data_IF_469673118846
#
_entry.id   IF_469673118846
#
_cell.length_a   1.000
_cell.length_b   1.000
_cell.length_c   1.000
_cell.angle_alpha   90.00
_cell.angle_beta   90.00
_cell.angle_gamma   90.00
#
_symmetry.space_group_name_H-M   'P 1'
#
loop_
_entity.id
_entity.type
_entity.pdbx_description
1 polymer ?
#
# COMPACT_ATOMS: atom_id res chain seq x y z
N UNK A 1 30.16 -20.80 29.57
CA UNK A 1 29.32 -19.41 30.48
C UNK A 1 27.91 -19.47 30.18
N UNK A 2 26.94 -20.06 31.40
CA UNK A 2 25.70 -19.55 31.05
C UNK A 2 25.17 -18.53 31.45
N UNK A 3 24.86 -17.53 30.87
CA UNK A 3 23.69 -16.41 30.90
C UNK A 3 22.83 -16.52 32.47
N UNK A 4 23.42 -15.40 33.32
CA UNK A 4 22.25 -15.40 34.28
C UNK A 4 20.50 -15.56 34.24
N UNK A 5 20.12 -16.53 34.54
CA UNK A 5 18.43 -16.74 34.38
C UNK A 5 17.61 -15.95 34.21
N UNK A 6 17.76 -14.76 35.01
CA UNK A 6 17.07 -13.09 34.49
C UNK A 6 17.56 -12.56 33.21
N UNK A 7 18.31 -12.34 32.78
CA UNK A 7 19.05 -11.93 31.44
C UNK A 7 18.25 -12.53 30.44
N UNK A 8 18.03 -13.99 30.23
CA UNK A 8 17.32 -14.74 29.64
C UNK A 8 15.85 -14.17 29.75
N UNK A 9 15.43 -13.96 30.63
CA UNK A 9 13.95 -13.59 31.10
C UNK A 9 13.45 -12.10 30.42
N UNK A 10 13.95 -11.54 30.46
CA UNK A 10 14.22 -10.20 30.02
C UNK A 10 14.03 -10.16 28.27
N UNK A 11 14.90 -11.33 27.97
CA UNK A 11 15.31 -11.22 26.32
C UNK A 11 14.00 -11.75 26.62
N UNK A 12 13.34 -12.93 26.48
CA UNK A 12 11.86 -13.77 26.35
C UNK A 12 11.45 -12.51 26.53
N UNK A 13 10.68 -11.66 27.44
CA UNK A 13 10.01 -10.90 27.98
C UNK A 13 9.83 -9.91 26.72
N UNK A 14 10.79 -9.33 26.38
CA UNK A 14 11.60 -8.28 25.03
C UNK A 14 10.82 -8.89 23.78
N UNK A 15 10.76 -10.64 23.89
CA UNK A 15 9.93 -11.41 22.45
C UNK A 15 8.76 -11.55 22.94
N UNK A 16 8.58 -11.46 23.71
CA UNK A 16 6.95 -12.14 24.12
C UNK A 16 5.72 -10.72 23.13
N UNK A 17 6.11 -11.64 21.90
CA UNK A 17 4.28 -10.87 21.42
C UNK A 17 3.01 -11.95 22.03
N UNK A 18 2.43 -11.30 22.33
CA UNK A 18 0.78 -11.78 23.26
C UNK A 18 0.77 -13.32 22.46
N UNK A 19 0.60 -14.03 23.29
CA UNK A 19 0.01 -15.47 23.07
C UNK A 19 -0.90 -15.57 22.01
N UNK A 20 -1.89 -14.54 22.54
CA UNK A 20 -3.39 -14.46 21.97
C UNK A 20 -3.66 -13.33 20.75
N UNK A 21 -2.19 -12.68 20.26
CA UNK A 21 -2.17 -12.66 19.02
C UNK A 21 -2.26 -13.23 17.87
N UNK A 22 -2.87 -12.96 16.95
CA UNK A 22 -2.86 -13.21 15.33
C UNK A 22 -1.34 -13.61 14.84
N UNK A 23 -0.87 -15.13 14.93
CA UNK A 23 0.84 -15.01 13.87
C UNK A 23 0.51 -13.82 12.45
N UNK A 24 1.64 -13.60 11.89
CA UNK A 24 1.64 -13.26 10.34
C UNK A 24 2.22 -14.04 9.84
N UNK A 25 1.00 -13.70 8.80
CA UNK A 25 1.20 -14.42 7.79
C UNK A 25 2.66 -14.56 6.92
N UNK A 26 2.57 -15.74 6.21
CA UNK A 26 4.03 -16.41 5.55
C UNK A 26 3.86 -15.05 4.27
N UNK A 27 5.09 -14.85 3.91
CA UNK A 27 5.69 -14.50 2.48
C UNK A 27 5.80 -15.16 1.38
N UNK A 28 4.92 -14.94 0.05
CA UNK A 28 5.09 -16.07 -0.84
C UNK A 28 6.08 -17.52 -1.27
N UNK A 29 7.65 -16.54 -0.94
CA UNK A 29 8.93 -17.56 -0.89
C UNK A 29 8.87 -18.44 0.31
N UNK A 30 7.88 -17.72 1.23
CA UNK A 30 8.44 -18.76 2.60
C UNK A 30 7.05 -20.05 2.40
N UNK A 31 6.30 -19.64 1.74
CA UNK A 31 4.72 -20.74 1.34
C UNK A 31 5.75 -21.58 0.58
N UNK A 32 6.31 -21.42 -0.50
CA UNK A 32 6.71 -21.91 -1.32
C UNK A 32 8.33 -23.03 -1.10
N UNK A 33 8.91 -22.50 -0.37
CA UNK A 33 9.91 -23.23 1.03
C UNK A 33 9.04 -24.07 1.35
N UNK A 34 8.13 -23.95 1.87
CA UNK A 34 7.61 -24.97 2.91
C UNK A 34 7.18 -26.09 1.92
N UNK A 35 6.48 -25.89 0.83
CA UNK A 35 5.94 -26.63 0.18
C UNK A 35 6.72 -27.46 -0.65
N UNK A 36 7.96 -26.90 -0.64
CA UNK A 36 9.64 -27.48 -1.62
C UNK A 36 9.86 -28.72 -0.99
N UNK A 37 10.21 -28.03 0.57
CA UNK A 37 10.46 -28.88 2.17
C UNK A 37 9.61 -30.09 2.23
N UNK A 38 8.17 -29.66 2.09
CA UNK A 38 7.53 -31.16 2.09
C UNK A 38 7.33 -32.04 1.49
N UNK A 39 7.71 -31.84 -0.02
CA UNK A 39 7.61 -32.40 -1.19
C UNK A 39 9.10 -33.17 -1.27
N UNK A 40 10.12 -33.02 -0.43
CA UNK A 40 11.41 -34.01 -0.47
C UNK A 40 11.91 -33.96 0.83
N UNK A 41 11.62 -35.19 1.22
CA UNK A 41 12.67 -35.56 2.39
C UNK A 41 14.16 -35.52 2.44
N UNK A 42 14.63 -35.58 1.01
CA UNK A 42 15.83 -35.09 0.83
C UNK A 42 16.05 -34.03 1.10
N UNK A 43 15.24 -33.00 0.23
CA UNK A 43 15.83 -31.58 1.16
C UNK A 43 15.23 -31.02 1.96
N UNK A 44 14.82 -31.79 3.01
CA UNK A 44 14.38 -31.52 4.49
C UNK A 44 15.32 -32.13 5.10
N UNK A 45 15.87 -32.88 4.96
CA UNK A 45 17.30 -33.44 5.73
C UNK A 45 18.60 -32.47 5.45
N UNK A 46 18.50 -32.08 4.34
CA UNK A 46 19.75 -30.89 4.47
C UNK A 46 20.06 -30.00 5.29
N UNK A 47 21.41 -29.67 5.64
CA UNK A 47 21.27 -27.96 6.31
C UNK A 47 20.57 -27.26 5.90
N UNK A 48 20.21 -26.16 6.90
CA UNK A 48 19.21 -24.94 6.91
C UNK A 48 19.85 -23.76 5.55
N UNK A 49 21.45 -23.97 5.90
CA UNK A 49 21.64 -23.08 4.69
C UNK A 49 21.75 -24.07 3.62
N UNK A 50 22.44 -24.74 3.20
CA UNK A 50 22.41 -25.40 1.93
C UNK A 50 21.10 -25.42 1.71
N UNK A 51 20.00 -26.09 2.09
CA UNK A 51 18.49 -25.91 1.73
C UNK A 51 17.90 -25.09 1.24
N UNK A 52 18.44 -24.11 2.09
CA UNK A 52 17.61 -22.77 1.52
C UNK A 52 18.33 -21.64 0.75
N UNK A 53 19.53 -21.85 0.25
CA UNK A 53 19.96 -21.93 -0.65
C UNK A 53 19.62 -22.52 -2.26
N UNK A 54 19.48 -23.73 -2.36
CA UNK A 54 18.63 -24.55 -3.30
C UNK A 54 17.41 -24.13 -3.50
N UNK A 55 16.96 -23.66 -2.75
CA UNK A 55 15.50 -23.48 -2.80
C UNK A 55 14.96 -22.17 -3.75
N UNK A 56 15.94 -21.19 -2.82
CA UNK A 56 16.33 -19.64 -3.21
C UNK A 56 16.66 -19.57 -4.90
N UNK A 57 17.81 -20.42 -5.26
CA UNK A 57 17.83 -20.69 -6.94
C UNK A 57 16.52 -21.22 -7.34
N UNK A 58 15.74 -21.95 -6.97
CA UNK A 58 14.65 -22.83 -7.32
C UNK A 58 13.51 -21.33 -7.74
N UNK A 59 13.53 -20.72 -6.67
CA UNK A 59 12.42 -19.83 -6.95
C UNK A 59 12.89 -19.03 -7.68
N UNK A 60 13.92 -18.28 -7.52
CA UNK A 60 14.30 -17.26 -8.86
C UNK A 60 14.17 -17.77 -9.89
N UNK A 61 14.41 -18.63 -10.85
CA UNK A 61 14.37 -19.28 -11.74
C UNK A 61 13.00 -20.38 -12.17
N UNK A 62 11.88 -19.90 -11.23
CA UNK A 62 10.40 -20.15 -10.87
C UNK A 62 9.54 -19.64 -12.07
N UNK A 63 8.60 -19.87 -13.07
CA UNK A 63 7.64 -19.21 -13.60
C UNK A 63 7.10 -17.90 -13.08
N UNK A 64 6.53 -17.06 -13.76
CA UNK A 64 6.32 -16.29 -13.25
C UNK A 64 4.35 -16.59 -12.44
N UNK A 65 4.07 -17.55 -13.58
CA UNK A 65 2.39 -18.18 -13.59
C UNK A 65 2.33 -18.86 -11.71
N UNK A 66 3.82 -19.69 -11.96
CA UNK A 66 3.89 -20.51 -10.64
C UNK A 66 4.00 -19.77 -9.06
N UNK A 67 4.88 -18.47 -9.55
CA UNK A 67 4.96 -17.69 -8.02
C UNK A 67 3.64 -17.03 -8.24
N UNK A 68 3.04 -16.71 -8.91
CA UNK A 68 1.83 -15.81 -8.83
C UNK A 68 0.83 -16.94 -7.88
N UNK A 69 0.56 -18.06 -8.28
CA UNK A 69 -0.23 -18.98 -7.29
C UNK A 69 0.37 -18.50 -5.48
N UNK A 70 1.57 -18.85 -5.28
CA UNK A 70 1.95 -18.19 -3.89
C UNK A 70 2.02 -17.01 -3.40
N UNK A 71 1.57 -16.16 -4.71
CA UNK A 71 1.25 -14.38 -3.98
C UNK A 71 0.15 -14.22 -3.89
N UNK A 72 -0.74 -14.99 -4.22
CA UNK A 72 -2.20 -15.05 -4.23
C UNK A 72 -2.37 -15.30 -2.70
N UNK A 73 -1.64 -17.14 -2.71
CA UNK A 73 -2.05 -17.16 -1.40
C UNK A 73 -1.75 -16.74 -0.53
N UNK A 74 -0.47 -15.72 -0.61
CA UNK A 74 0.14 -15.25 0.39
C UNK A 74 -0.80 -13.52 0.44
N UNK A 75 -1.50 -12.95 -0.28
CA UNK A 75 -1.94 -11.96 -0.44
C UNK A 75 -3.51 -12.36 0.74
N UNK A 76 -4.51 -13.20 0.38
CA UNK A 76 -5.07 -14.18 1.42
C UNK A 76 -4.62 -14.32 2.54
N UNK A 77 -3.67 -15.14 2.70
CA UNK A 77 -3.48 -15.05 3.95
C UNK A 77 -3.31 -13.57 4.85
N UNK A 78 -2.68 -13.10 4.35
CA UNK A 78 -2.17 -11.06 4.46
C UNK A 78 -4.01 -10.35 5.12
N UNK A 79 -4.85 -10.73 3.91
CA UNK A 79 -6.30 -9.94 4.11
C UNK A 79 -6.49 -10.31 5.12
N UNK A 80 -6.60 -12.00 5.89
CA UNK A 80 -7.32 -12.94 6.61
C UNK A 80 -6.60 -12.36 8.12
N UNK A 81 -5.22 -12.25 8.22
CA UNK A 81 -3.99 -11.57 9.22
C UNK A 81 -4.86 -9.99 9.54
N UNK A 82 -4.97 -9.34 8.35
CA UNK A 82 -4.97 -8.40 8.45
C UNK A 82 -6.74 -7.71 9.76
N UNK A 83 -7.99 -8.85 9.02
CA UNK A 83 -9.20 -8.44 9.77
C UNK A 83 -8.84 -9.08 11.07
N UNK A 84 -8.13 -10.15 11.45
CA UNK A 84 -8.28 -11.20 12.39
C UNK A 84 -7.19 -10.04 13.45
N UNK A 85 -6.39 -9.65 12.83
CA UNK A 85 -5.76 -8.85 13.84
C UNK A 85 -6.85 -7.10 14.12
N UNK A 86 -7.52 -6.79 13.22
CA UNK A 86 -7.90 -5.37 13.19
C UNK A 86 -9.25 -6.12 14.80
N UNK A 87 -9.77 -7.19 14.34
CA UNK A 87 -10.55 -7.71 15.43
C UNK A 87 -10.17 -7.28 16.89
N UNK A 88 -8.75 -8.37 17.18
CA UNK A 88 -7.84 -8.94 18.14
C UNK A 88 -7.61 -7.17 18.32
N UNK A 89 -7.05 -5.93 18.07
CA UNK A 89 -6.95 -4.85 18.47
C UNK A 89 -8.70 -3.99 18.86
N UNK A 90 -9.40 -4.69 19.10
CA UNK A 90 -10.35 -4.48 19.79
C UNK A 90 -10.51 -5.48 21.12
N UNK A 91 -9.98 -6.00 21.54
CA UNK A 91 -10.16 -7.14 22.49
C UNK A 91 -9.44 -6.20 23.49
N UNK A 92 -9.79 -7.20 25.07
CA UNK A 92 -9.47 -6.35 25.97
C UNK A 92 -8.19 -7.10 26.35
N UNK A 93 -7.76 -8.26 25.59
CA UNK A 93 -6.52 -8.99 25.96
C UNK A 93 -5.28 -8.08 25.56
N UNK A 94 -5.85 -7.41 24.38
CA UNK A 94 -4.56 -6.09 23.35
C UNK A 94 -4.40 -4.95 24.28
N UNK A 95 -5.64 -4.45 25.43
CA UNK A 95 -5.23 -3.36 25.99
C UNK A 95 -4.80 -3.79 27.15
N UNK A 96 -4.75 -4.80 27.29
CA UNK A 96 -4.11 -5.24 28.83
C UNK A 96 -2.85 -5.50 28.40
N UNK A 97 -2.62 -5.74 27.14
CA UNK A 97 -1.03 -6.17 26.85
C UNK A 97 -0.76 -5.05 26.39
N UNK A 98 -1.42 -3.68 25.90
CA UNK A 98 -0.57 -2.46 25.36
C UNK A 98 -0.30 -1.79 26.76
N UNK A 99 -1.13 -2.29 27.56
CA UNK A 99 -1.07 -1.60 29.16
C UNK A 99 0.09 -2.08 29.84
N UNK A 100 0.64 -3.46 29.76
CA UNK A 100 1.69 -4.22 30.57
C UNK A 100 3.26 -3.69 29.44
N UNK A 101 3.32 -3.40 28.19
CA UNK A 101 4.31 -2.77 27.48
C UNK A 101 4.63 -1.61 27.86
N UNK A 102 3.45 -0.72 28.31
CA UNK A 102 3.54 0.59 27.97
C UNK A 102 4.31 0.37 30.16
N UNK A 103 4.22 -0.33 30.73
CA UNK A 103 4.59 -0.22 32.43
C UNK A 103 5.91 -1.13 32.44
N UNK A 104 6.60 -1.75 31.49
CA UNK A 104 7.91 -2.35 31.24
C UNK A 104 8.47 -1.49 30.97
N UNK A 105 8.12 -0.36 29.66
CA UNK A 105 9.14 0.97 29.35
C UNK A 105 9.34 1.58 30.36
N UNK A 106 8.77 2.10 31.55
CA UNK A 106 9.05 3.09 32.14
C UNK A 106 10.11 2.70 33.42
N UNK A 107 10.00 1.12 33.56
CA UNK A 107 11.28 0.92 34.39
C UNK A 107 12.64 0.69 34.28
N UNK A 108 12.94 0.61 32.40
CA UNK A 108 14.22 0.33 31.83
C UNK A 108 14.84 1.75 31.10
N UNK A 109 14.50 2.74 31.81
CA UNK A 109 16.35 4.10 32.56
C UNK A 109 16.84 3.83 33.64
N UNK A 110 18.11 3.58 33.49
CA UNK A 110 19.22 3.96 33.49
C UNK A 110 20.33 3.79 32.64
N UNK A 111 20.99 4.92 32.14
CA UNK A 111 22.50 5.36 31.82
C UNK A 111 23.49 4.40 31.84
N UNK A 112 24.27 4.58 30.48
CA UNK A 112 25.77 3.88 30.35
C UNK A 112 26.57 3.69 31.13
N UNK A 113 26.67 2.42 30.03
CA UNK A 113 28.75 1.52 30.36
C UNK A 113 28.68 1.04 29.60
N UNK A 114 30.25 1.56 29.22
CA UNK A 114 31.21 0.97 28.27
C UNK A 114 31.77 -0.52 28.30
N UNK A 115 31.43 -1.43 27.80
CA UNK A 115 32.15 -2.53 27.33
C UNK A 115 32.31 -3.21 25.50
N UNK A 116 33.76 -3.04 25.46
CA UNK A 116 34.23 -3.59 24.59
C UNK A 116 35.15 -5.09 24.77
N UNK A 117 35.92 -5.83 24.19
CA UNK A 117 35.76 -6.04 22.71
C UNK A 117 35.78 -7.86 22.52
N UNK A 118 35.56 -8.45 21.42
CA UNK A 118 35.98 -9.60 20.97
C UNK A 118 34.68 -10.06 20.48
N UNK A 119 34.87 -10.89 18.94
CA UNK A 119 35.80 -10.87 17.54
C UNK A 119 35.47 -11.84 16.45
N UNK A 120 35.53 -11.57 15.21
CA UNK A 120 35.98 -12.27 14.25
C UNK A 120 34.55 -12.77 13.91
N UNK A 121 34.41 -13.41 12.47
CA UNK A 121 34.99 -13.14 11.02
C UNK A 121 33.87 -12.86 9.98
N UNK A 122 33.53 -11.93 8.95
CA UNK A 122 33.90 -12.25 7.76
C UNK A 122 33.40 -12.80 6.85
N UNK A 123 31.96 -12.77 5.97
CA UNK A 123 32.81 -12.88 4.39
C UNK A 123 30.85 -12.46 3.61
N UNK A 124 31.02 -11.22 3.41
CA UNK A 124 29.71 -11.71 2.44
C UNK A 124 30.18 -10.73 1.22
N UNK A 125 30.06 -11.93 -0.39
CA UNK A 125 30.10 -11.25 -1.80
C UNK A 125 29.54 -10.14 -2.22
N UNK A 126 29.97 -9.73 -3.10
CA UNK A 126 29.75 -7.94 -3.60
C UNK A 126 28.33 -8.34 -4.52
N UNK A 127 27.48 -8.01 -4.10
CA UNK A 127 26.26 -8.35 -5.59
C UNK A 127 26.30 -6.17 -5.65
N UNK A 128 26.91 -6.73 -6.85
CA UNK A 128 26.66 -5.48 -7.99
C UNK A 128 24.95 -5.42 -8.60
N UNK A 129 24.77 -4.47 -7.46
CA UNK A 129 23.08 -3.70 -7.80
C UNK A 129 23.67 -2.28 -8.14
N UNK A 130 23.67 -2.45 -9.60
CA UNK A 130 23.94 -1.32 -10.56
C UNK A 130 22.18 -0.31 -9.65
N UNK A 131 22.71 1.03 -9.39
CA UNK A 131 21.91 2.54 -9.56
C UNK A 131 21.39 2.51 -7.97
N UNK A 132 21.39 2.03 -6.84
CA UNK A 132 21.36 2.61 -5.34
C UNK A 132 22.42 3.21 -4.98
N UNK A 133 21.62 4.62 -4.64
CA UNK A 133 22.94 5.62 -4.10
C UNK A 133 23.95 5.04 -2.81
N UNK A 134 25.34 4.97 -3.22
CA UNK A 134 26.19 4.54 -1.99
C UNK A 134 26.06 5.55 -0.95
N UNK A 135 25.31 5.03 0.03
CA UNK A 135 24.95 5.12 1.42
C UNK A 135 26.54 5.06 1.81
N UNK A 136 27.04 5.83 2.54
CA UNK A 136 28.44 5.70 3.01
C UNK A 136 28.67 4.32 4.05
N UNK A 137 28.48 3.55 4.18
CA UNK A 137 28.46 2.42 4.97
C UNK A 137 28.86 2.64 6.56
N UNK A 138 27.87 3.85 7.03
CA UNK A 138 27.65 4.13 8.43
C UNK A 138 27.52 3.31 9.63
N UNK A 139 28.30 2.58 10.61
CA UNK A 139 28.22 2.29 11.42
C UNK A 139 27.03 2.09 12.11
N UNK A 140 26.25 1.48 12.54
CA UNK A 140 25.00 1.23 13.04
C UNK A 140 25.29 1.51 14.98
N UNK A 141 24.38 2.69 15.24
CA UNK A 141 24.25 3.44 16.40
C UNK A 141 25.98 4.32 16.56
N UNK A 142 26.26 4.94 15.83
CA UNK A 142 26.88 6.20 15.11
C UNK A 142 26.50 7.23 15.33
N UNK A 143 27.25 8.76 15.53
CA UNK A 143 26.17 9.60 16.02
C UNK A 143 25.59 10.41 14.53
N UNK A 144 26.79 9.85 13.31
CA UNK A 144 25.96 10.37 11.66
C UNK A 144 25.34 8.92 11.70
N UNK A 145 25.48 8.11 12.22
CA UNK A 145 23.79 7.19 11.48
C UNK A 145 22.91 7.60 11.96
N UNK A 146 22.52 7.60 13.89
CA UNK A 146 21.58 8.61 14.75
C UNK A 146 21.15 9.68 13.91
N UNK A 147 21.82 10.90 13.10
CA UNK A 147 21.72 11.84 12.76
C UNK A 147 20.45 11.63 10.89
N UNK A 148 21.52 10.96 10.69
CA UNK A 148 20.61 10.60 9.27
C UNK A 148 19.61 9.92 9.22
N UNK A 149 19.34 8.73 10.08
CA UNK A 149 18.46 7.88 9.92
C UNK A 149 17.00 9.33 11.07
N UNK A 150 17.39 9.96 11.77
CA UNK A 150 16.56 11.56 11.81
C UNK A 150 15.81 12.39 11.01
N UNK A 151 17.46 12.17 10.05
CA UNK A 151 17.17 13.27 8.56
C UNK A 151 15.72 12.88 7.61
N UNK A 152 16.46 11.33 7.38
CA UNK A 152 15.26 10.10 6.69
C UNK A 152 14.27 10.06 7.53
N UNK A 153 13.92 10.29 8.97
CA UNK A 153 12.60 10.41 9.16
C UNK A 153 11.76 11.33 9.29
N UNK A 154 12.33 12.81 9.27
CA UNK A 154 11.91 13.93 9.04
C UNK A 154 11.68 14.13 7.60
N UNK A 155 12.44 13.90 6.42
CA UNK A 155 11.80 13.50 5.23
C UNK A 155 10.85 12.88 4.57
N UNK A 156 10.82 11.78 5.04
CA UNK A 156 9.39 11.47 5.19
C UNK A 156 8.17 11.48 5.74
N UNK A 157 8.69 12.13 7.03
CA UNK A 157 7.46 12.97 7.30
C UNK A 157 6.73 14.02 6.57
N UNK A 158 7.61 14.68 6.15
CA UNK A 158 7.79 15.86 5.06
C UNK A 158 6.61 15.49 3.65
N UNK A 159 7.45 14.29 3.35
CA UNK A 159 7.24 13.48 1.87
C UNK A 159 5.93 13.18 2.22
N UNK A 160 4.93 12.45 3.65
CA UNK A 160 3.94 11.72 3.94
C UNK A 160 2.81 13.05 3.72
N UNK A 161 3.45 14.33 4.35
CA UNK A 161 2.44 15.31 4.47
C UNK A 161 2.00 15.81 3.21
N UNK A 162 3.56 15.84 2.18
CA UNK A 162 3.38 16.73 0.76
C UNK A 162 2.13 15.17 -0.07
N UNK A 163 2.38 14.18 -0.02
CA UNK A 163 1.43 13.30 -0.56
C UNK A 163 -0.45 13.20 -0.02
N UNK A 164 -0.54 13.77 1.41
CA UNK A 164 -1.39 14.14 1.93
C UNK A 164 -2.08 15.17 1.44
N UNK A 165 -1.45 16.91 1.34
CA UNK A 165 -1.82 17.74 0.13
C UNK A 165 -2.04 17.35 -0.81
N UNK A 166 -1.25 16.97 -1.66
CA UNK A 166 -1.56 16.87 -2.78
C UNK A 166 -2.81 15.61 -3.30
N UNK A 167 -3.01 14.68 -2.36
CA UNK A 167 -4.58 14.39 -2.52
C UNK A 167 -6.14 14.78 -2.44
N UNK A 168 -5.82 15.41 -0.93
CA UNK A 168 -6.61 16.74 -0.81
C UNK A 168 -7.14 17.35 -2.38
N UNK A 169 -5.84 18.34 -2.83
CA UNK A 169 -5.45 18.84 -3.81
C UNK A 169 -6.16 18.53 -5.21
N UNK A 170 -5.92 17.20 -5.42
CA UNK A 170 -6.41 16.12 -6.68
C UNK A 170 -8.31 15.97 -6.33
N UNK A 171 -8.62 16.06 -4.85
CA UNK A 171 -10.38 16.00 -4.63
C UNK A 171 -10.97 16.78 -4.70
N UNK A 172 -10.26 18.15 -4.53
CA UNK A 172 -10.76 19.92 -4.91
C UNK A 172 -10.91 19.92 -6.42
N UNK A 173 -9.76 19.41 -7.33
CA UNK A 173 -10.00 19.45 -8.45
C UNK A 173 -10.71 18.59 -9.43
N UNK A 174 -10.93 17.18 -8.61
CA UNK A 174 -12.18 16.59 -9.23
C UNK A 174 -13.04 17.02 -9.35
N UNK A 175 -13.37 17.75 -8.36
CA UNK A 175 -14.90 18.47 -7.78
C UNK A 175 -15.27 19.81 -9.03
N UNK A 176 -13.98 20.38 -8.81
CA UNK A 176 -14.21 21.89 -9.94
C UNK A 176 -14.45 21.06 -11.27
N UNK A 177 -14.04 19.67 -12.06
CA UNK A 177 -14.60 19.40 -13.30
C UNK A 177 -15.12 18.48 -12.94
N UNK A 178 -16.14 17.96 -12.10
CA UNK A 178 -17.25 17.53 -12.27
C UNK A 178 -18.51 18.20 -11.95
N UNK A 179 -18.61 19.64 -10.94
CA UNK A 179 -19.43 20.80 -11.56
C UNK A 179 -19.07 21.11 -12.79
N UNK A 180 -18.21 21.46 -13.21
CA UNK A 180 -17.88 22.27 -14.64
C UNK A 180 -18.86 21.51 -15.78
N UNK A 181 -18.45 19.86 -15.96
CA UNK A 181 -18.91 18.78 -16.88
C UNK A 181 -20.41 18.88 -16.39
N UNK A 182 -21.24 19.01 -15.08
CA UNK A 182 -22.62 18.95 -15.01
C UNK A 182 -23.07 20.54 -15.52
N UNK A 183 -22.59 21.67 -15.61
CA UNK A 183 -22.75 22.86 -16.22
C UNK A 183 -22.62 22.78 -17.69
N UNK A 184 -21.63 22.17 -18.28
CA UNK A 184 -21.76 21.90 -20.17
C UNK A 184 -23.26 21.00 -20.04
N UNK A 185 -23.07 19.87 -19.47
CA UNK A 185 -24.35 18.89 -19.81
C UNK A 185 -25.48 19.61 -19.86
N UNK A 186 -25.95 20.64 -18.85
CA UNK A 186 -26.57 21.76 -18.87
C UNK A 186 -26.95 22.83 -20.06
N UNK A 187 -25.83 23.44 -20.29
CA UNK A 187 -25.83 24.23 -20.99
C UNK A 187 -26.00 23.58 -23.08
N UNK A 188 -25.95 22.05 -22.90
CA UNK A 188 -25.86 21.26 -24.18
C UNK A 188 -27.83 21.01 -24.15
N UNK A 189 -28.09 20.65 -23.16
CA UNK A 189 -29.18 20.42 -22.57
C UNK A 189 -30.47 21.59 -23.31
N UNK A 190 -29.78 23.03 -22.42
CA UNK A 190 -30.82 24.09 -22.84
C UNK A 190 -30.38 24.49 -24.21
N UNK A 191 -29.25 24.50 -25.15
CA UNK A 191 -29.15 24.61 -26.81
C UNK A 191 -29.97 23.92 -27.60
N UNK A 192 -30.21 22.07 -26.92
CA UNK A 192 -30.94 21.16 -27.56
C UNK A 192 -32.47 21.70 -27.64
N UNK A 193 -32.54 21.98 -26.58
CA UNK A 193 -33.87 22.77 -26.34
C UNK A 193 -34.36 24.19 -27.03
N UNK A 194 -33.62 24.89 -27.10
CA UNK A 194 -33.63 26.03 -27.98
C UNK A 194 -33.51 25.55 -30.02
N UNK A 195 -33.04 25.14 -29.91
CA UNK A 195 -33.07 24.44 -31.57
C UNK A 195 -34.43 23.62 -32.02
N UNK A 196 -34.56 23.27 -30.69
CA UNK A 196 -35.86 22.65 -31.16
C UNK A 196 -37.36 23.25 -31.03
N UNK A 197 -37.19 24.18 -30.43
CA UNK A 197 -37.87 25.55 -30.40
C UNK A 197 -38.27 26.24 -31.62
N UNK A 198 -36.91 26.31 -31.78
CA UNK A 198 -36.62 27.35 -33.17
C UNK A 198 -36.96 26.57 -34.36
N UNK A 199 -36.77 25.27 -34.39
CA UNK A 199 -37.69 24.21 -35.66
C UNK A 199 -38.46 24.28 -35.73
N UNK A 200 -39.78 24.23 -34.50
CA UNK A 200 -41.12 24.59 -34.61
C UNK A 200 -41.67 26.05 -35.10
N UNK A 201 -40.89 26.97 -34.51
CA UNK A 201 -41.08 28.60 -34.94
C UNK A 201 -40.99 28.59 -36.71
N UNK A 202 -40.20 27.70 -37.04
CA UNK A 202 -39.71 27.83 -38.75
C UNK A 202 -41.01 26.93 -39.07
N UNK A 203 -41.61 25.94 -39.15
CA UNK A 203 -42.35 24.79 -39.16
C UNK A 203 -44.00 25.69 -39.51
N UNK A 204 -44.05 26.63 -38.29
CA UNK A 204 -45.44 27.28 -38.04
C UNK A 204 -45.12 28.36 -38.81
N UNK A 205 -43.92 29.79 -38.96
CA UNK A 205 -43.41 30.48 -40.28
C UNK A 205 -43.63 29.81 -41.54
N UNK A 206 -43.34 28.83 -41.75
CA UNK A 206 -43.38 28.18 -42.89
C UNK A 206 -44.99 27.68 -43.75
N UNK A 207 -45.46 27.17 -42.37
CA UNK A 207 -47.09 26.72 -42.53
C UNK A 207 -47.82 28.22 -42.81
N UNK A 208 -48.00 28.99 -42.20
CA UNK A 208 -48.46 30.38 -42.46
C UNK A 208 -48.18 30.87 -43.40
N UNK A 209 -46.89 30.96 -44.02
CA UNK A 209 -46.43 31.19 -45.46
C UNK A 209 -47.24 30.63 -46.79
N UNK A 210 -47.27 29.06 -46.40
CA UNK A 210 -47.87 28.61 -47.81
C UNK A 210 -49.61 28.69 -47.88
N UNK A 211 -50.13 28.64 -46.20
CA UNK A 211 -51.49 29.22 -46.04
C UNK A 211 -51.99 30.36 -46.60
N UNK A 212 -51.08 31.90 -46.64
CA UNK A 212 -51.05 32.84 -46.84
C UNK A 212 -51.08 33.09 -48.83
N UNK A 213 -50.04 32.08 -49.21
CA UNK A 213 -50.00 32.02 -51.09
C UNK A 213 -50.94 31.23 -51.41
N UNK A 214 -51.54 30.09 -50.69
CA UNK A 214 -52.58 29.52 -51.24
C UNK A 214 -53.67 30.68 -51.58
N UNK A 215 -54.16 30.80 -50.07
CA UNK A 215 -55.37 32.57 -50.11
C UNK A 215 -55.47 33.29 -51.19
N UNK A 216 -54.32 34.42 -51.58
CA UNK A 216 -54.08 35.25 -52.52
C UNK A 216 -54.04 34.29 -53.54
N UNK A 217 -53.32 33.45 -53.89
CA UNK A 217 -53.56 32.96 -55.26
C UNK A 217 -55.17 32.38 -55.73
N UNK A 218 -55.80 32.15 -54.56
CA UNK A 218 -57.53 31.99 -54.83
C UNK A 218 -57.72 33.29 -55.17
N UNK A 219 -57.66 34.33 -54.31
CA UNK A 219 -58.39 35.62 -54.49
C UNK A 219 -57.81 35.93 -56.13
N UNK A 220 -56.55 35.99 -56.46
CA UNK A 220 -56.25 36.74 -57.73
C UNK A 220 -56.91 35.30 -58.51
N UNK A 221 -57.41 34.10 -58.78
CA UNK A 221 -57.95 33.33 -59.75
C UNK A 221 -59.76 33.95 -59.28
N UNK A 222 -60.57 34.90 -58.99
CA UNK A 222 -61.94 34.90 -58.73
C UNK A 222 -61.85 36.48 -59.19
N UNK A 223 -61.13 37.33 -59.38
CA UNK A 223 -60.88 38.50 -59.87
C UNK A 223 -60.36 38.31 -61.61
#
# INVERSE_FOLDING_TARGET
RSLPHSLYEMARLKKACDPNAPTRPRSSFNLYMRHRISQSEALSSKPFGERNRLIGLEWAALPPEQKQIFNEQASREREKYKADFEAYKQTQAFKDWQAKQEGLKGSLSPKSSKRGPKGKRTHEPEIDMASSPKTPRIPIFSEEFLAYNRQREMALRNLRKQATQLEEETALLSKHVENLTNASAKLELQIKSTEAQLAAEEALTQRFRKELTATFAEVRSVS
#
